data_IF_952773508433
#
_entry.id   IF_952773508433
#
_cell.length_a   1.000
_cell.length_b   1.000
_cell.length_c   1.000
_cell.angle_alpha   90.00
_cell.angle_beta   90.00
_cell.angle_gamma   90.00
#
_symmetry.space_group_name_H-M   'P 1'
#
loop_
_entity.id
_entity.type
_entity.pdbx_description
1 polymer ?
#
# COMPACT_ATOMS: atom_id res chain seq x y z
N UNK A 1 5.80 24.22 -32.03
CA UNK A 1 6.65 23.02 -32.47
C UNK A 1 7.58 22.84 -31.05
N UNK A 2 6.65 21.74 -30.55
CA UNK A 2 7.14 20.92 -29.40
C UNK A 2 7.44 21.65 -28.28
N UNK A 3 6.76 21.67 -27.12
CA UNK A 3 6.64 21.38 -26.19
C UNK A 3 6.39 19.79 -25.26
N UNK A 4 7.64 19.16 -24.48
CA UNK A 4 7.53 17.79 -24.17
C UNK A 4 6.89 17.54 -23.11
N UNK A 5 6.11 16.53 -23.03
CA UNK A 5 5.42 15.85 -21.82
C UNK A 5 6.32 15.48 -20.66
N UNK A 6 5.95 16.29 -19.25
CA UNK A 6 6.15 15.16 -18.00
C UNK A 6 5.33 14.48 -17.29
N UNK A 7 5.14 13.35 -17.64
CA UNK A 7 4.47 12.56 -17.17
C UNK A 7 5.13 11.23 -17.33
N UNK A 8 6.37 10.93 -15.86
CA UNK A 8 6.70 9.82 -15.29
C UNK A 8 6.90 9.19 -13.86
N UNK A 9 6.23 8.12 -13.91
CA UNK A 9 7.02 7.12 -13.13
C UNK A 9 5.76 7.36 -11.51
N UNK A 10 4.57 6.00 -11.96
CA UNK A 10 3.92 5.23 -10.73
C UNK A 10 4.96 4.79 -9.91
N UNK A 11 4.80 4.84 -8.31
CA UNK A 11 4.65 4.02 -7.24
C UNK A 11 4.04 4.88 -5.73
N UNK A 12 3.71 3.87 -5.03
CA UNK A 12 2.91 3.81 -3.61
C UNK A 12 1.41 3.84 -3.25
N UNK A 13 0.83 3.00 -2.54
CA UNK A 13 -0.25 3.24 -1.82
C UNK A 13 0.12 1.85 -0.82
N UNK A 14 0.21 2.19 0.29
CA UNK A 14 -0.80 2.49 1.30
C UNK A 14 -0.12 3.14 2.65
N UNK A 15 -0.91 4.33 2.79
CA UNK A 15 -1.31 5.08 4.17
C UNK A 15 -2.44 4.80 5.12
N UNK A 16 -2.35 4.42 6.19
CA UNK A 16 -3.38 4.08 7.27
C UNK A 16 -3.45 5.21 8.37
N UNK A 17 -4.34 5.24 8.98
CA UNK A 17 -4.43 7.29 9.77
C UNK A 17 -4.45 7.10 11.31
N UNK A 18 -4.44 8.45 11.83
CA UNK A 18 -5.28 9.56 12.56
C UNK A 18 -5.08 10.59 13.41
N UNK A 19 -5.74 12.02 13.25
CA UNK A 19 -6.18 12.65 14.53
C UNK A 19 -7.43 13.30 13.68
N UNK A 20 -8.19 13.51 14.23
CA UNK A 20 -9.61 13.93 14.59
C UNK A 20 -9.43 15.45 13.95
N UNK A 21 -9.73 15.82 13.30
CA UNK A 21 -10.82 17.81 13.57
C UNK A 21 -12.04 17.47 13.10
N UNK A 22 -13.44 17.64 13.28
CA UNK A 22 -14.12 18.13 12.96
C UNK A 22 -13.82 19.22 12.25
N UNK A 23 -14.31 18.69 10.90
CA UNK A 23 -15.06 20.23 10.02
C UNK A 23 -16.11 19.76 9.22
N UNK A 24 -16.99 20.14 9.56
CA UNK A 24 -18.25 20.32 8.29
C UNK A 24 -18.26 21.05 7.39
N UNK A 25 -17.94 20.17 6.02
CA UNK A 25 -17.70 20.98 4.49
C UNK A 25 -19.04 20.97 4.06
N UNK A 26 -19.79 21.67 4.23
CA UNK A 26 -21.21 22.19 3.48
C UNK A 26 -20.91 22.00 2.04
N UNK A 27 -21.72 21.08 1.48
CA UNK A 27 -21.78 20.49 -0.03
C UNK A 27 -22.49 22.01 -0.48
N UNK A 28 -21.95 22.65 -0.65
CA UNK A 28 -22.91 23.62 -1.99
C UNK A 28 -22.52 22.98 -3.47
N UNK A 29 -23.72 22.29 -3.48
CA UNK A 29 -24.24 22.08 -5.17
C UNK A 29 -24.77 23.53 -5.56
N UNK A 30 -24.07 24.29 -6.14
CA UNK A 30 -24.72 25.58 -6.37
C UNK A 30 -24.97 25.00 -7.59
N UNK A 31 -26.40 24.29 -8.16
CA UNK A 31 -27.04 24.20 -9.31
C UNK A 31 -26.98 25.57 -9.93
N UNK A 32 -26.29 25.91 -10.11
CA UNK A 32 -26.14 27.68 -10.93
C UNK A 32 -26.49 27.19 -12.20
N UNK A 33 -27.57 26.89 -12.67
CA UNK A 33 -27.77 27.21 -14.81
C UNK A 33 -27.30 27.90 -14.93
N UNK A 34 -25.93 27.59 -15.89
CA UNK A 34 -25.56 28.32 -16.86
C UNK A 34 -26.06 29.73 -17.33
N UNK A 35 -25.66 30.69 -17.30
CA UNK A 35 -26.75 31.90 -17.69
C UNK A 35 -25.34 32.35 -19.03
N UNK A 36 -24.70 31.80 -19.39
CA UNK A 36 -23.88 32.02 -20.69
C UNK A 36 -23.87 30.61 -22.00
N UNK A 37 -23.12 31.58 -22.88
CA UNK A 37 -22.76 30.22 -23.84
C UNK A 37 -21.58 29.16 -23.46
N UNK A 38 -21.70 27.94 -23.35
CA UNK A 38 -20.76 27.41 -23.24
C UNK A 38 -19.66 27.45 -24.30
N UNK A 39 -18.26 27.38 -23.96
CA UNK A 39 -17.25 27.49 -24.87
C UNK A 39 -16.29 26.39 -24.53
N UNK A 40 -15.99 26.06 -25.72
CA UNK A 40 -14.59 24.80 -26.11
C UNK A 40 -13.33 25.25 -24.89
N UNK A 41 -12.92 26.45 -24.58
CA UNK A 41 -12.17 26.81 -24.11
C UNK A 41 -12.23 26.67 -22.75
N UNK A 42 -13.44 27.45 -22.38
CA UNK A 42 -13.92 26.80 -20.95
C UNK A 42 -13.93 24.99 -20.19
N UNK A 43 -13.70 24.10 -21.38
CA UNK A 43 -14.10 22.94 -21.31
C UNK A 43 -12.73 22.76 -20.94
N UNK A 44 -12.05 22.96 -21.75
CA UNK A 44 -10.40 23.02 -21.98
C UNK A 44 -9.71 23.32 -20.72
N UNK A 45 -10.29 24.50 -19.88
CA UNK A 45 -9.64 24.93 -18.87
C UNK A 45 -9.97 24.08 -17.68
N UNK A 46 -11.27 23.72 -17.35
CA UNK A 46 -11.62 22.62 -16.51
C UNK A 46 -10.93 21.33 -16.59
N UNK A 47 -10.27 21.02 -17.43
CA UNK A 47 -9.70 19.96 -18.07
C UNK A 47 -8.40 20.07 -17.44
N UNK A 48 -7.92 21.11 -17.70
CA UNK A 48 -6.49 21.55 -16.90
C UNK A 48 -6.40 21.30 -15.86
N UNK A 49 -7.02 22.27 -15.14
CA UNK A 49 -7.52 22.28 -13.55
C UNK A 49 -7.47 20.91 -13.35
N UNK A 50 -8.22 19.81 -13.76
CA UNK A 50 -8.71 18.82 -12.99
C UNK A 50 -7.41 18.16 -13.19
N UNK A 51 -6.70 17.69 -14.20
CA UNK A 51 -5.49 17.33 -14.15
C UNK A 51 -4.11 18.13 -13.07
N UNK A 52 -4.45 19.08 -13.29
CA UNK A 52 -3.53 19.53 -11.74
C UNK A 52 -3.81 19.24 -10.95
N UNK A 53 -5.00 19.26 -10.59
CA UNK A 53 -5.27 18.91 -9.32
C UNK A 53 -5.09 17.20 -8.88
N UNK A 54 -4.95 16.54 -9.76
CA UNK A 54 -4.57 15.04 -9.85
C UNK A 54 -3.33 14.90 -9.55
N UNK A 55 -2.34 15.61 -10.22
CA UNK A 55 -0.91 15.29 -9.89
C UNK A 55 -0.79 15.95 -8.45
N UNK A 56 -1.55 16.95 -8.19
CA UNK A 56 -1.23 17.29 -6.62
C UNK A 56 -1.59 16.29 -5.81
N UNK A 57 -2.56 15.91 -6.03
CA UNK A 57 -2.99 14.37 -4.93
C UNK A 57 -1.95 13.56 -5.21
N UNK A 58 -1.31 13.32 -6.07
CA UNK A 58 -0.10 12.19 -6.28
C UNK A 58 0.54 12.65 -5.73
N UNK A 59 1.25 14.17 -5.78
CA UNK A 59 2.30 14.80 -4.84
C UNK A 59 2.46 14.82 -3.38
N UNK A 60 0.88 14.66 -3.05
CA UNK A 60 0.96 14.88 -1.46
C UNK A 60 1.10 13.95 -0.48
N UNK A 61 1.95 14.22 0.49
CA UNK A 61 1.57 12.96 1.56
C UNK A 61 1.13 12.74 2.66
N UNK A 62 0.40 14.48 2.73
CA UNK A 62 -0.94 14.44 4.19
C UNK A 62 -2.61 13.77 3.52
N UNK A 63 -2.64 12.83 4.19
CA UNK A 63 -3.95 11.92 3.72
C UNK A 63 -5.37 13.11 3.50
N UNK A 64 -5.27 14.43 4.21
CA UNK A 64 -5.96 15.23 4.10
C UNK A 64 -5.85 16.35 3.37
N UNK A 65 -4.37 16.80 2.58
CA UNK A 65 -4.59 17.35 1.28
C UNK A 65 -4.95 16.55 0.25
N UNK A 66 -4.33 15.43 0.18
CA UNK A 66 -4.35 13.99 -0.72
C UNK A 66 -6.15 14.35 -0.91
N UNK A 67 -7.09 14.12 -0.26
CA UNK A 67 -8.47 14.27 -0.45
C UNK A 67 -8.87 15.65 -0.59
N UNK A 68 -8.14 16.57 -0.63
CA UNK A 68 -8.77 17.51 -1.05
C UNK A 68 -8.50 17.92 -2.47
N UNK A 69 -7.47 17.27 -2.69
CA UNK A 69 -6.76 17.79 -4.45
C UNK A 69 -7.88 16.06 -5.20
N UNK A 70 -7.83 15.72 -4.43
CA UNK A 70 -8.86 14.59 -5.30
C UNK A 70 -10.31 15.27 -5.53
N UNK A 71 -11.32 15.74 -4.37
CA UNK A 71 -12.12 16.53 -4.65
C UNK A 71 -12.24 17.57 -5.49
N UNK A 72 -10.97 18.56 -5.49
CA UNK A 72 -11.11 19.13 -6.16
C UNK A 72 -10.75 19.16 -7.91
N UNK A 73 -10.20 17.71 -7.95
CA UNK A 73 -9.83 17.55 -9.29
C UNK A 73 -11.11 16.45 -9.84
N UNK A 74 -12.26 15.98 -9.35
CA UNK A 74 -13.28 15.37 -9.38
C UNK A 74 -14.18 16.75 -9.80
N UNK A 75 -14.42 17.65 -9.14
CA UNK A 75 -15.29 18.92 -9.20
C UNK A 75 -15.06 19.36 -10.40
N UNK A 76 -13.50 19.48 -10.89
CA UNK A 76 -13.15 20.17 -12.18
C UNK A 76 -13.31 19.38 -13.24
N UNK A 77 -13.48 17.86 -13.17
CA UNK A 77 -13.62 17.29 -13.95
C UNK A 77 -15.07 16.95 -14.21
N UNK A 78 -15.96 16.82 -13.60
CA UNK A 78 -17.29 17.34 -13.91
C UNK A 78 -17.82 18.64 -14.14
N UNK A 79 -17.45 19.38 -14.10
CA UNK A 79 -17.46 20.72 -14.86
C UNK A 79 -17.01 20.39 -16.30
N UNK A 80 -16.15 20.11 -16.59
CA UNK A 80 -15.37 19.62 -17.87
C UNK A 80 -16.92 19.05 -18.72
N UNK A 81 -16.88 18.06 -18.22
CA UNK A 81 -17.64 16.80 -18.88
C UNK A 81 -19.43 17.55 -18.84
N UNK A 82 -19.65 18.75 -17.84
CA UNK A 82 -20.89 19.13 -18.03
C UNK A 82 -20.83 20.04 -18.91
N UNK A 83 -19.92 20.96 -19.51
CA UNK A 83 -19.66 22.05 -20.29
C UNK A 83 -19.61 21.42 -21.38
N UNK A 84 -18.77 20.38 -21.94
CA UNK A 84 -18.12 19.25 -23.26
C UNK A 84 -19.39 18.91 -23.67
N UNK A 85 -20.54 18.66 -22.33
CA UNK A 85 -21.68 18.03 -23.24
C UNK A 85 -23.00 19.09 -23.71
N UNK A 86 -22.84 20.48 -23.00
CA UNK A 86 -23.65 21.29 -23.24
C UNK A 86 -22.79 22.09 -24.84
N UNK A 87 -22.03 21.13 -25.19
CA UNK A 87 -20.98 22.30 -26.55
C UNK A 87 -21.65 21.99 -27.85
N UNK A 88 -22.58 22.92 -28.70
CA UNK A 88 -22.48 22.28 -30.12
C UNK A 88 -21.78 23.00 -31.04
N UNK A 89 -20.28 22.50 -30.85
CA UNK A 89 -18.63 22.93 -31.61
C UNK A 89 -18.64 21.68 -32.81
N UNK A 90 -19.19 21.25 -33.99
CA UNK A 90 -19.47 20.19 -34.81
C UNK A 90 -17.16 20.15 -35.13
N UNK A 91 -16.99 21.62 -35.07
CA UNK A 91 -15.16 21.88 -35.81
C UNK A 91 -14.41 21.18 -34.66
N UNK A 92 -14.97 21.08 -33.08
CA UNK A 92 -13.85 20.28 -32.06
C UNK A 92 -14.45 18.99 -32.13
N UNK A 93 -15.23 18.23 -32.54
CA UNK A 93 -16.14 17.55 -32.08
C UNK A 93 -15.38 15.92 -31.34
N UNK A 94 -14.21 15.94 -32.12
CA UNK A 94 -13.22 14.44 -31.47
C UNK A 94 -12.57 14.96 -30.08
N UNK A 95 -12.23 16.45 -30.08
CA UNK A 95 -11.88 16.97 -28.99
C UNK A 95 -12.46 17.11 -27.85
N UNK A 96 -14.29 17.31 -28.29
CA UNK A 96 -15.18 17.09 -27.05
C UNK A 96 -15.19 16.00 -26.97
N UNK A 97 -15.40 14.99 -27.41
CA UNK A 97 -15.97 13.25 -27.38
C UNK A 97 -14.44 12.83 -26.18
N UNK A 98 -13.45 13.11 -26.49
CA UNK A 98 -12.27 13.10 -25.77
C UNK A 98 -12.23 13.57 -24.82
N UNK A 99 -12.47 14.84 -23.96
CA UNK A 99 -12.62 15.68 -22.96
C UNK A 99 -13.73 14.86 -22.18
N UNK A 100 -14.74 14.55 -22.60
CA UNK A 100 -15.87 13.76 -22.39
C UNK A 100 -15.64 12.36 -21.71
N UNK A 101 -15.19 11.61 -22.44
CA UNK A 101 -14.61 10.09 -21.93
C UNK A 101 -13.35 10.40 -20.89
N UNK A 102 -12.60 11.15 -20.75
CA UNK A 102 -11.34 11.12 -19.95
C UNK A 102 -11.98 11.76 -18.95
N UNK A 103 -13.08 13.19 -18.63
CA UNK A 103 -13.60 13.34 -17.47
C UNK A 103 -14.12 12.26 -16.69
N UNK A 104 -15.22 11.72 -17.68
CA UNK A 104 -15.76 10.32 -16.99
C UNK A 104 -14.62 9.07 -16.20
N UNK A 105 -13.77 9.10 -17.07
CA UNK A 105 -13.17 8.19 -16.50
C UNK A 105 -12.09 8.82 -15.15
N UNK A 106 -11.44 9.59 -15.26
CA UNK A 106 -11.52 10.70 -13.67
C UNK A 106 -11.65 10.74 -12.80
N UNK A 107 -13.12 11.02 -13.09
CA UNK A 107 -14.20 11.16 -11.94
C UNK A 107 -14.58 10.30 -11.25
N UNK A 108 -14.63 9.10 -11.94
CA UNK A 108 -14.47 7.61 -11.19
C UNK A 108 -13.11 7.58 -11.08
N UNK A 109 -11.98 7.50 -11.05
CA UNK A 109 -10.54 7.21 -10.72
C UNK A 109 -10.55 7.98 -8.99
N UNK A 110 -11.22 9.76 -9.35
CA UNK A 110 -11.07 10.53 -7.90
C UNK A 110 -11.79 9.41 -6.97
N UNK A 111 -13.27 9.41 -7.50
CA UNK A 111 -14.34 8.39 -6.24
C UNK A 111 -13.54 6.71 -5.89
N UNK A 112 -13.15 6.15 -6.89
CA UNK A 112 -12.10 5.34 -6.38
C UNK A 112 -11.22 5.60 -5.26
N UNK A 113 -10.26 5.96 -5.57
CA UNK A 113 -9.21 6.77 -4.37
C UNK A 113 -10.12 7.20 -3.05
N UNK A 114 -11.11 8.40 -3.13
CA UNK A 114 -11.95 9.24 -2.15
C UNK A 114 -12.83 7.73 -1.03
N UNK A 115 -13.43 6.82 -2.19
CA UNK A 115 -14.02 5.35 -1.20
C UNK A 115 -13.09 4.35 -0.77
N UNK A 116 -11.72 4.67 -1.14
CA UNK A 116 -10.77 3.51 -0.57
C UNK A 116 -10.16 4.19 0.83
N UNK A 117 -10.00 5.57 1.45
CA UNK A 117 -9.20 6.45 2.34
C UNK A 117 -10.44 5.99 3.21
N UNK A 118 -11.71 6.56 2.52
CA UNK A 118 -13.16 7.07 3.55
C UNK A 118 -13.44 5.21 4.16
N UNK A 119 -13.13 3.85 3.40
CA UNK A 119 -12.97 2.59 3.58
C UNK A 119 -11.97 2.34 4.57
N UNK A 120 -11.03 2.38 4.93
CA UNK A 120 -9.37 2.82 5.68
C UNK A 120 -10.07 3.62 6.65
N UNK A 121 -10.46 4.53 6.72
CA UNK A 121 -11.14 5.41 7.99
C UNK A 121 -11.97 4.85 9.34
N UNK A 122 -13.27 4.33 8.42
CA UNK A 122 -13.93 3.77 9.20
C UNK A 122 -13.90 2.10 9.32
N UNK A 123 -12.98 1.03 8.64
CA UNK A 123 -11.99 -0.02 9.43
C UNK A 123 -11.64 0.30 10.41
N UNK A 124 -10.40 1.71 10.52
CA UNK A 124 -9.76 1.98 11.38
C UNK A 124 -10.95 2.38 12.68
N UNK A 125 -11.97 2.80 12.97
CA UNK A 125 -12.76 3.17 14.09
C UNK A 125 -13.25 1.45 14.43
N UNK A 126 -13.56 0.92 13.50
CA UNK A 126 -14.10 -0.85 13.53
C UNK A 126 -12.97 -1.51 14.31
N UNK A 127 -11.87 -1.56 14.27
CA UNK A 127 -10.36 -1.93 14.98
C UNK A 127 -10.46 -1.65 16.41
N UNK A 128 -10.95 0.41 16.47
CA UNK A 128 -10.72 0.58 17.97
C UNK A 128 -11.93 0.06 18.65
N UNK A 129 -13.30 0.11 18.20
CA UNK A 129 -14.73 -0.74 18.33
C UNK A 129 -14.44 -1.78 18.85
N UNK A 130 -13.83 -2.94 18.36
CA UNK A 130 -13.42 -4.12 18.52
C UNK A 130 -12.77 -3.95 20.20
N UNK A 131 -11.67 -3.30 20.45
CA UNK A 131 -10.88 -3.27 21.84
C UNK A 131 -11.52 -2.34 22.45
N UNK A 132 -12.58 -1.92 22.38
CA UNK A 132 -13.64 -1.39 23.70
C UNK A 132 -13.94 -2.34 23.70
N UNK A 133 -14.22 -3.56 22.91
CA UNK A 133 -16.05 -4.35 23.32
C UNK A 133 -16.75 -3.65 22.78
N UNK A 134 -17.18 -2.64 21.87
CA UNK A 134 -18.43 -2.75 21.41
C UNK A 134 -18.61 -3.10 20.31
N UNK A 135 -19.04 -4.62 20.23
CA UNK A 135 -19.17 -5.12 18.63
C UNK A 135 -20.10 -4.65 18.14
N UNK A 136 -21.33 -4.72 18.55
CA UNK A 136 -22.22 -3.87 17.49
C UNK A 136 -21.84 -2.73 16.40
N UNK A 137 -21.20 -2.22 16.89
CA UNK A 137 -20.57 -0.77 16.61
C UNK A 137 -19.51 -1.06 15.49
N UNK A 138 -18.86 -1.89 16.34
CA UNK A 138 -17.93 -2.79 14.97
C UNK A 138 -18.13 -3.40 13.47
N UNK A 139 -19.02 -4.07 14.01
CA UNK A 139 -19.56 -4.90 13.15
C UNK A 139 -20.27 -3.97 11.91
N UNK A 140 -20.80 -2.70 12.19
CA UNK A 140 -21.39 -1.91 11.75
C UNK A 140 -20.05 -0.74 10.29
N UNK A 141 -19.12 -0.82 11.44
CA UNK A 141 -17.72 0.00 10.86
C UNK A 141 -17.28 -0.48 9.96
N UNK A 142 -17.20 -1.97 10.43
CA UNK A 142 -16.14 -3.04 9.36
C UNK A 142 -17.29 -3.18 7.71
N UNK A 143 -19.06 -3.54 8.23
CA UNK A 143 -19.92 -3.76 7.19
C UNK A 143 -19.85 -2.09 6.07
N UNK A 144 -19.29 -1.15 6.84
CA UNK A 144 -19.34 0.35 5.98
C UNK A 144 -18.30 0.49 5.11
N UNK A 145 -16.74 -0.54 5.88
CA UNK A 145 -16.11 -0.45 5.10
C UNK A 145 -15.58 -0.90 4.01
N UNK A 146 -16.56 -2.50 3.82
CA UNK A 146 -16.51 -3.37 3.16
C UNK A 146 -17.21 -2.82 1.65
N UNK A 147 -18.28 -1.97 1.51
CA UNK A 147 -18.89 -1.44 0.98
C UNK A 147 -18.50 -0.16 0.50
N UNK A 148 -17.67 0.68 1.28
CA UNK A 148 -16.64 1.57 0.81
C UNK A 148 -15.37 1.11 -0.42
N UNK A 149 -14.82 -0.39 0.30
CA UNK A 149 -13.95 -0.92 -0.35
C UNK A 149 -14.34 -1.85 -2.19
N UNK A 150 -15.46 -2.20 -1.59
CA UNK A 150 -16.09 -2.75 -2.77
C UNK A 150 -17.02 -2.10 -4.02
N UNK A 151 -17.49 -0.62 -3.60
CA UNK A 151 -17.41 0.80 -4.29
C UNK A 151 -16.06 1.23 -5.12
N UNK A 152 -15.29 1.57 -4.46
CA UNK A 152 -13.64 1.63 -4.77
C UNK A 152 -13.10 0.53 -5.73
N UNK A 153 -13.23 -0.43 -5.72
CA UNK A 153 -13.23 -1.68 -6.73
C UNK A 153 -13.96 -1.54 -8.03
N UNK A 154 -14.72 -1.59 -7.91
CA UNK A 154 -15.94 -0.87 -8.87
C UNK A 154 -16.05 0.20 -9.76
N UNK A 155 -15.31 1.64 -9.18
CA UNK A 155 -14.68 2.89 -9.34
C UNK A 155 -13.69 2.81 -10.69
N UNK A 156 -12.81 2.03 -9.87
CA UNK A 156 -11.36 1.42 -10.91
C UNK A 156 -11.87 0.80 -12.25
N UNK A 157 -12.82 -0.27 -11.77
CA UNK A 157 -12.78 -0.87 -12.96
C UNK A 157 -14.10 -0.43 -13.97
N UNK A 158 -14.83 0.75 -13.43
CA UNK A 158 -15.07 1.36 -14.72
C UNK A 158 -14.78 2.66 -15.35
N UNK A 159 -13.22 3.01 -14.17
CA UNK A 159 -13.08 4.19 -14.70
C UNK A 159 -11.60 3.45 -16.08
N UNK A 160 -10.93 2.31 -15.19
CA UNK A 160 -10.13 1.29 -16.66
C UNK A 160 -10.95 0.97 -18.36
N UNK A 161 -11.94 0.35 -17.92
CA UNK A 161 -13.31 0.17 -18.67
C UNK A 161 -13.19 1.90 -20.05
N UNK A 162 -13.44 2.73 -19.10
CA UNK A 162 -13.45 4.04 -19.81
C UNK A 162 -12.11 4.62 -20.54
N UNK A 163 -11.14 4.37 -19.72
CA UNK A 163 -10.01 4.53 -20.30
C UNK A 163 -9.66 3.59 -21.59
N UNK A 164 -10.04 2.42 -21.71
CA UNK A 164 -9.67 1.69 -22.98
C UNK A 164 -10.55 1.91 -24.47
N UNK A 165 -11.90 2.55 -24.11
CA UNK A 165 -12.47 3.20 -24.87
C UNK A 165 -12.22 4.30 -25.33
N UNK A 166 -11.32 5.45 -25.33
CA UNK A 166 -11.08 6.19 -25.55
C UNK A 166 -10.26 5.80 -26.89
N UNK A 167 -10.67 7.54 -27.86
CA UNK A 167 -10.20 7.56 -29.01
C UNK A 167 -9.52 8.74 -28.95
N UNK A 168 -8.13 9.05 -29.29
CA UNK A 168 -7.56 9.88 -29.91
C UNK A 168 -7.12 10.38 -31.47
N UNK A 169 -8.04 9.51 -31.99
CA UNK A 169 -7.85 10.02 -33.55
C UNK A 169 -8.46 11.28 -33.89
N UNK A 170 -7.86 12.55 -34.48
CA UNK A 170 -8.31 13.73 -34.65
C UNK A 170 -8.40 14.28 -33.67
N UNK A 171 -7.73 14.42 -32.47
CA UNK A 171 -7.65 14.98 -31.27
C UNK A 171 -6.43 16.35 -31.41
N UNK A 172 -6.56 17.39 -30.54
CA UNK A 172 -5.31 17.97 -30.68
C UNK A 172 -4.57 17.71 -29.25
N UNK A 173 -5.04 16.62 -28.98
CA UNK A 173 -3.91 16.23 -27.60
C UNK A 173 -2.72 15.03 -28.08
N UNK A 174 -2.47 14.76 -29.41
CA UNK A 174 -1.94 14.08 -29.35
C UNK A 174 -2.30 12.32 -29.01
N UNK A 175 -1.87 11.34 -29.27
CA UNK A 175 -1.86 9.77 -28.97
C UNK A 175 -1.24 9.62 -28.13
N UNK A 176 -2.51 9.27 -26.80
CA UNK A 176 -2.33 8.86 -25.54
C UNK A 176 -2.41 7.49 -25.35
N UNK A 177 -2.31 6.49 -26.66
CA UNK A 177 -3.02 5.06 -26.42
C UNK A 177 -2.16 4.49 -25.80
N UNK A 178 -0.77 4.78 -26.18
CA UNK A 178 0.69 3.95 -25.08
C UNK A 178 0.17 4.32 -23.99
N UNK A 179 -0.02 5.65 -23.07
CA UNK A 179 -0.10 6.12 -21.56
C UNK A 179 -0.95 5.18 -21.48
N UNK A 180 -2.50 5.35 -21.83
CA UNK A 180 -3.43 4.09 -21.40
C UNK A 180 -3.44 2.95 -21.11
N UNK A 181 -2.51 2.09 -22.18
CA UNK A 181 -1.79 0.61 -22.21
C UNK A 181 -0.76 0.65 -20.78
N UNK A 182 0.09 1.62 -20.58
CA UNK A 182 0.72 1.40 -19.49
C UNK A 182 -0.26 1.97 -17.99
N UNK A 183 -0.70 2.59 -18.38
CA UNK A 183 -1.51 2.92 -16.48
C UNK A 183 -2.72 1.73 -16.39
N UNK A 184 -3.67 1.10 -17.30
CA UNK A 184 -4.85 0.64 -17.13
C UNK A 184 -4.22 -0.80 -16.46
N UNK A 185 -3.28 -1.56 -16.43
CA UNK A 185 -2.70 -2.57 -15.76
C UNK A 185 -2.68 -2.32 -13.92
N UNK A 186 -1.92 -1.20 -13.58
CA UNK A 186 -1.64 -0.51 -12.06
C UNK A 186 -3.29 -0.32 -11.53
N UNK A 187 -3.88 0.35 -12.54
CA UNK A 187 -5.16 0.50 -12.13
C UNK A 187 -6.34 -0.15 -12.06
N UNK A 188 -6.27 -1.27 -12.60
CA UNK A 188 -7.38 -2.71 -12.26
C UNK A 188 -6.01 -3.26 -11.12
N UNK A 189 -4.78 -3.39 -10.70
CA UNK A 189 -4.23 -4.14 -9.93
C UNK A 189 -4.84 -3.48 -8.39
N UNK A 190 -4.63 -1.91 -8.50
CA UNK A 190 -5.65 -1.45 -7.06
C UNK A 190 -6.95 -1.94 -6.89
N UNK A 191 -7.45 -1.85 -8.14
CA UNK A 191 -8.96 -2.12 -7.71
C UNK A 191 -9.44 -3.73 -7.48
N UNK A 192 -8.53 -4.54 -7.46
CA UNK A 192 -8.27 -6.39 -6.74
C UNK A 192 -8.11 -6.13 -5.68
N UNK A 193 -6.85 -5.00 -5.27
CA UNK A 193 -6.44 -5.26 -3.84
C UNK A 193 -7.12 -4.17 -3.28
N UNK A 194 -8.18 -3.35 -3.34
CA UNK A 194 -9.49 -3.09 -2.89
C UNK A 194 -10.47 -4.09 -2.78
N UNK A 195 -10.71 -5.32 -3.32
CA UNK A 195 -11.48 -6.24 -3.57
C UNK A 195 -11.09 -7.26 -2.49
N UNK A 196 -9.97 -7.24 -1.91
CA UNK A 196 -9.34 -8.15 -1.07
C UNK A 196 -9.19 -7.24 0.20
N UNK A 197 -9.21 -6.25 0.36
CA UNK A 197 -9.92 -4.95 1.60
C UNK A 197 -11.20 -5.15 2.08
N UNK A 198 -12.18 -5.64 0.84
CA UNK A 198 -13.28 -5.43 0.98
C UNK A 198 -13.76 -6.79 1.54
N UNK A 199 -13.15 -8.11 1.46
CA UNK A 199 -13.12 -9.22 2.15
C UNK A 199 -12.94 -9.36 3.24
N UNK A 200 -11.77 -8.92 3.28
CA UNK A 200 -11.08 -8.41 4.98
C UNK A 200 -11.84 -7.51 5.69
N UNK A 201 -12.37 -7.07 5.71
CA UNK A 201 -13.28 -5.84 6.03
C UNK A 201 -14.24 -6.91 6.73
N UNK A 202 -15.04 -7.81 5.53
CA UNK A 202 -15.92 -8.42 6.30
C UNK A 202 -15.83 -9.60 6.95
N UNK A 203 -14.66 -10.14 6.41
CA UNK A 203 -14.42 -11.20 7.96
C UNK A 203 -14.54 -10.70 9.35
N UNK A 204 -13.92 -9.55 9.28
CA UNK A 204 -13.65 -8.15 10.87
C UNK A 204 -15.13 -8.06 10.93
N UNK A 205 -15.94 -8.14 10.11
CA UNK A 205 -17.69 -7.14 10.35
C UNK A 205 -17.99 -9.14 11.23
N UNK A 206 -18.09 -10.08 10.56
CA UNK A 206 -18.23 -11.37 11.12
C UNK A 206 -17.76 -11.83 12.51
N UNK A 207 -16.45 -11.60 12.32
CA UNK A 207 -15.44 -11.60 13.68
C UNK A 207 -16.17 -11.32 14.70
N UNK A 208 -16.37 -9.53 14.48
CA UNK A 208 -17.08 -8.66 15.71
C UNK A 208 -18.16 -9.11 15.95
N UNK A 209 -19.55 -9.80 14.77
CA UNK A 209 -20.68 -10.16 15.66
C UNK A 209 -20.06 -11.47 16.70
N UNK A 210 -19.41 -12.10 15.70
CA UNK A 210 -18.81 -13.28 16.55
C UNK A 210 -18.32 -13.01 18.50
N UNK A 211 -17.83 -12.26 18.38
CA UNK A 211 -17.35 -12.02 19.88
C UNK A 211 -18.60 -11.16 20.54
N UNK A 212 -19.36 -10.62 20.22
CA UNK A 212 -20.96 -10.01 20.51
C UNK A 212 -21.46 -11.74 21.28
N UNK A 213 -21.59 -12.02 20.27
CA UNK A 213 -22.64 -13.32 20.46
C UNK A 213 -21.99 -14.63 21.51
N UNK A 214 -20.69 -14.48 21.73
CA UNK A 214 -19.90 -14.99 22.55
C UNK A 214 -20.25 -14.30 23.75
N UNK A 215 -19.83 -13.07 24.09
CA UNK A 215 -19.98 -11.84 25.16
C UNK A 215 -21.18 -12.27 25.95
N UNK A 216 -22.33 -12.43 24.87
CA UNK A 216 -24.01 -12.14 25.39
C UNK A 216 -24.38 -13.61 25.71
N UNK A 217 -23.66 -14.91 25.80
CA UNK A 217 -23.45 -16.39 25.43
C UNK A 217 -24.73 -16.99 24.76
N UNK A 218 -24.81 -16.10 23.41
CA UNK A 218 -25.68 -16.91 22.35
C UNK A 218 -24.86 -17.61 21.47
N UNK A 219 -24.60 -18.74 21.62
CA UNK A 219 -23.70 -19.82 21.03
C UNK A 219 -24.39 -19.98 19.39
N UNK A 220 -25.41 -20.15 19.34
CA UNK A 220 -25.79 -20.39 17.63
C UNK A 220 -25.34 -19.18 17.46
N UNK A 221 -25.26 -17.96 17.03
CA UNK A 221 -24.67 -16.77 16.62
C UNK A 221 -23.48 -16.55 16.66
N UNK A 222 -22.85 -17.19 17.96
CA UNK A 222 -21.43 -16.91 17.46
C UNK A 222 -21.01 -18.26 16.64
N UNK A 223 -21.91 -19.50 16.67
CA UNK A 223 -21.38 -20.21 15.64
C UNK A 223 -21.05 -19.54 13.69
N UNK A 224 -22.68 -19.41 13.41
CA UNK A 224 -23.05 -18.55 12.45
C UNK A 224 -22.20 -17.60 11.80
N UNK A 225 -21.77 -16.71 12.60
CA UNK A 225 -20.91 -15.58 12.02
C UNK A 225 -19.53 -15.95 12.42
N UNK A 226 -18.82 -17.11 13.17
CA UNK A 226 -17.42 -17.19 12.53
C UNK A 226 -17.56 -18.26 11.65
N UNK A 227 -18.38 -18.80 11.39
CA UNK A 227 -18.14 -19.35 9.91
C UNK A 227 -18.20 -18.15 8.63
N UNK A 228 -18.98 -17.63 8.72
CA UNK A 228 -18.58 -16.56 7.51
C UNK A 228 -17.54 -15.70 7.64
N UNK A 229 -16.93 -15.34 8.86
CA UNK A 229 -15.85 -14.79 9.15
C UNK A 229 -14.71 -15.85 8.43
N UNK A 230 -14.58 -16.91 8.62
CA UNK A 230 -13.69 -18.04 8.25
C UNK A 230 -13.58 -17.90 6.80
N UNK A 231 -15.12 -18.01 6.16
CA UNK A 231 -14.84 -18.04 4.83
C UNK A 231 -13.85 -16.92 3.75
N UNK A 232 -14.93 -15.71 4.53
CA UNK A 232 -13.92 -14.39 4.52
C UNK A 232 -12.10 -14.43 4.33
N UNK A 233 -12.11 -14.75 5.06
CA UNK A 233 -10.54 -14.65 5.84
C UNK A 233 -9.70 -15.88 5.09
N UNK A 234 -10.76 -17.49 4.58
CA UNK A 234 -9.86 -18.58 3.44
C UNK A 234 -9.94 -18.00 2.68
N UNK A 235 -10.77 -16.78 1.74
CA UNK A 235 -10.72 -16.38 0.13
C UNK A 235 -9.22 -15.00 0.06
N UNK A 236 -8.87 -14.83 1.04
CA UNK A 236 -7.47 -14.15 1.09
C UNK A 236 -6.29 -14.57 1.73
N UNK A 237 -6.63 -16.16 2.11
CA UNK A 237 -4.96 -17.31 2.38
C UNK A 237 -4.10 -16.95 1.66
N UNK A 238 -4.82 -17.15 -0.34
CA UNK A 238 -3.53 -16.61 -1.04
C UNK A 238 -3.50 -15.47 -1.62
N UNK A 239 -3.73 -14.48 -1.27
CA UNK A 239 -3.54 -13.00 -0.93
C UNK A 239 -2.11 -12.61 -0.89
N UNK A 240 -1.32 -11.76 -1.41
CA UNK A 240 0.00 -11.41 -1.27
C UNK A 240 0.10 -10.43 -0.20
N UNK A 241 -1.12 -9.57 0.03
CA UNK A 241 -1.10 -8.66 0.96
C UNK A 241 -1.85 -8.79 2.10
N UNK A 242 -2.84 -9.55 1.91
CA UNK A 242 -3.64 -10.48 3.43
C UNK A 242 -3.16 -11.98 3.60
N UNK A 243 -2.87 -12.35 3.35
CA UNK A 243 -3.16 -14.28 3.26
C UNK A 243 -2.17 -14.29 4.86
N UNK A 244 -1.53 -13.98 5.35
CA UNK A 244 -0.54 -14.59 6.38
C UNK A 244 -1.74 -14.24 7.33
N UNK A 245 -1.88 -12.68 7.78
CA UNK A 245 -3.30 -12.21 8.64
C UNK A 245 -4.15 -12.92 8.43
N UNK A 246 -5.11 -13.32 7.00
CA UNK A 246 -5.69 -13.59 7.21
C UNK A 246 -6.23 -15.31 7.62
N UNK A 247 -4.66 -15.98 7.16
CA UNK A 247 -5.05 -17.01 7.50
C UNK A 247 -4.55 -17.43 9.35
N UNK A 248 -3.76 -16.38 9.97
CA UNK A 248 -3.62 -16.26 11.54
C UNK A 248 -5.26 -15.92 12.24
N UNK A 249 -6.04 -14.89 11.65
CA UNK A 249 -7.59 -14.86 11.86
C UNK A 249 -8.22 -15.98 11.86
N UNK A 250 -8.58 -16.48 11.02
CA UNK A 250 -8.71 -18.07 10.21
C UNK A 250 -8.54 -19.39 11.57
N UNK A 251 -7.01 -19.37 11.87
CA UNK A 251 -6.82 -20.21 13.03
C UNK A 251 -6.95 -19.61 14.22
N UNK A 252 -7.42 -18.54 15.10
CA UNK A 252 -7.83 -18.06 15.93
C UNK A 252 -9.33 -18.16 16.51
N UNK A 253 -10.05 -18.01 15.07
CA UNK A 253 -11.44 -18.22 15.49
C UNK A 253 -11.91 -19.58 15.23
N UNK A 254 -11.07 -19.66 14.25
CA UNK A 254 -11.56 -21.27 14.36
C UNK A 254 -11.40 -22.47 15.45
N UNK A 255 -10.42 -22.22 16.62
CA UNK A 255 -9.99 -22.75 17.60
C UNK A 255 -11.02 -22.52 18.35
N UNK A 256 -11.64 -20.94 18.74
CA UNK A 256 -12.81 -20.97 19.47
C UNK A 256 -14.35 -21.79 18.88
N UNK A 257 -14.35 -22.10 17.85
CA UNK A 257 -15.03 -22.92 17.61
C UNK A 257 -15.17 -24.82 18.13
N UNK A 258 -16.47 -24.78 18.92
CA UNK A 258 -16.06 -26.56 19.28
C UNK A 258 -15.37 -27.32 18.50
N UNK A 259 -15.33 -28.40 18.46
CA UNK A 259 -14.91 -29.41 17.39
C UNK A 259 -16.67 -29.99 17.18
N UNK A 260 -16.79 -30.27 16.13
CA UNK A 260 -18.40 -30.45 15.67
C UNK A 260 -19.50 -29.43 15.23
N UNK A 261 -19.42 -28.11 15.64
CA UNK A 261 -19.75 -27.29 14.90
C UNK A 261 -19.66 -26.51 14.01
N UNK A 262 -18.21 -27.07 12.89
CA UNK A 262 -18.16 -26.43 11.66
C UNK A 262 -19.39 -26.57 10.87
N UNK A 263 -20.21 -25.98 10.56
CA UNK A 263 -21.23 -25.98 9.58
C UNK A 263 -20.34 -25.34 8.00
N UNK A 264 -20.05 -25.90 7.32
CA UNK A 264 -19.48 -25.58 6.06
C UNK A 264 -19.92 -24.75 5.52
N UNK A 265 -20.66 -23.47 4.69
CA UNK A 265 -21.12 -22.86 4.19
C UNK A 265 -21.31 -22.88 2.66
N UNK A 266 -20.28 -23.42 2.14
CA UNK A 266 -19.65 -24.13 0.41
C UNK A 266 -19.94 -25.07 0.90
N UNK A 267 -20.78 -25.51 -0.49
CA UNK A 267 -20.66 -27.57 -0.79
C UNK A 267 -18.73 -27.32 -1.46
N UNK A 268 -18.50 -28.47 -0.33
CA UNK A 268 -16.72 -28.72 -0.44
C UNK A 268 -17.28 -29.58 -1.87
N UNK A 269 -16.54 -29.35 -2.43
CA UNK A 269 -16.09 -30.77 -4.11
C UNK A 269 -14.86 -31.10 -3.18
N UNK A 270 -15.77 -32.47 -3.38
CA UNK A 270 -15.28 -34.00 -2.38
C UNK A 270 -13.79 -34.23 -3.02
N UNK A 271 -12.81 -33.59 -2.31
CA UNK A 271 -11.71 -34.38 -2.69
C UNK A 271 -11.55 -35.65 -1.47
N UNK A 272 -12.44 -37.04 -1.74
CA UNK A 272 -12.22 -38.18 -1.24
C UNK A 272 -10.83 -38.25 -0.85
N UNK A 273 -10.01 -39.02 0.04
CA UNK A 273 -8.88 -39.25 1.09
C UNK A 273 -8.88 -40.81 0.47
N UNK A 274 -7.94 -40.92 -0.56
CA UNK A 274 -7.60 -42.21 -0.88
C UNK A 274 -6.35 -42.44 -0.42
N UNK A 275 -6.18 -43.38 0.58
CA UNK A 275 -4.66 -43.86 1.28
C UNK A 275 -4.28 -44.66 0.41
N UNK A 276 -2.86 -43.98 0.06
CA UNK A 276 -2.34 -44.93 -0.89
C UNK A 276 -1.02 -44.66 -0.13
N UNK A 277 -0.12 -46.25 0.05
CA UNK A 277 0.94 -46.56 0.90
C UNK A 277 2.54 -45.14 0.58
N UNK A 278 2.99 -44.55 1.49
CA UNK A 278 4.13 -44.05 1.49
C UNK A 278 5.04 -44.52 0.57
N UNK A 279 5.60 -43.58 -0.32
CA UNK A 279 6.84 -43.84 -1.12
C UNK A 279 8.28 -43.60 -0.17
N UNK A 280 8.85 -44.27 -0.54
CA UNK A 280 10.63 -44.23 -0.23
C UNK A 280 10.67 -43.31 -0.71
N UNK A 281 11.62 -41.93 0.47
CA UNK A 281 11.97 -40.67 0.26
C UNK A 281 12.61 -40.23 -1.01
N UNK A 282 12.21 -39.71 -1.95
CA UNK A 282 12.12 -39.12 -3.28
C UNK A 282 12.79 -37.53 -3.04
N UNK A 283 13.84 -36.69 -3.52
CA UNK A 283 14.92 -35.63 -2.96
C UNK A 283 13.77 -34.57 -2.73
N UNK A 284 13.69 -33.94 -1.62
CA UNK A 284 13.46 -32.41 -1.42
C UNK A 284 13.48 -31.80 -2.80
N UNK A 285 12.28 -30.86 -3.12
CA UNK A 285 12.54 -30.31 -4.23
C UNK A 285 13.57 -28.99 -3.83
N UNK A 286 14.26 -28.75 -4.77
CA UNK A 286 15.54 -27.41 -4.63
C UNK A 286 14.84 -26.76 -4.31
N UNK A 287 15.65 -25.20 -3.43
CA UNK A 287 14.77 -23.95 -3.24
C UNK A 287 15.41 -23.29 -4.66
N UNK A 288 14.01 -22.65 -5.44
CA UNK A 288 13.92 -21.68 -6.27
C UNK A 288 14.39 -20.11 -5.84
N UNK A 289 15.74 -20.24 -5.95
CA UNK A 289 16.37 -19.26 -5.47
C UNK A 289 16.57 -18.20 -6.77
N UNK A 290 16.61 -17.46 -7.40
CA UNK A 290 16.81 -16.82 -8.32
C UNK A 290 17.86 -15.82 -8.30
N UNK A 291 19.11 -16.23 -8.68
CA UNK A 291 20.84 -15.51 -8.24
C UNK A 291 20.84 -14.77 -9.12
N UNK A 292 21.05 -13.44 -8.49
CA UNK A 292 21.51 -11.87 -8.82
C UNK A 292 22.80 -11.85 -9.54
N UNK A 293 23.23 -12.13 -10.92
CA UNK A 293 24.20 -11.68 -11.79
C UNK A 293 24.23 -10.95 -11.83
N UNK A 294 25.51 -9.70 -10.64
CA UNK A 294 26.06 -8.37 -10.56
C UNK A 294 26.70 -8.90 -9.41
N UNK A 295 28.14 -8.22 -9.53
CA UNK A 295 29.30 -7.52 -8.34
C UNK A 295 29.13 -6.84 -7.52
N UNK A 296 27.81 -6.22 -7.81
CA UNK A 296 27.08 -5.37 -6.75
C UNK A 296 25.72 -5.28 -7.30
N UNK A 297 24.74 -5.14 -5.56
CA UNK A 297 23.60 -5.77 -6.01
C UNK A 297 23.37 -4.71 -5.28
N UNK A 298 22.48 -4.04 -5.63
CA UNK A 298 21.58 -2.64 -4.97
C UNK A 298 20.53 -3.37 -4.18
N UNK A 299 20.46 -3.06 -2.67
CA UNK A 299 18.87 -3.29 -1.72
C UNK A 299 17.97 -2.45 -2.61
N UNK A 300 18.18 -1.31 -3.09
CA UNK A 300 16.58 -0.63 -3.15
C UNK A 300 16.15 -1.00 -4.29
N UNK A 301 16.71 -1.87 -5.26
CA UNK A 301 15.96 -2.36 -6.27
C UNK A 301 15.29 -3.69 -5.99
N UNK A 302 16.29 -4.91 -4.98
CA UNK A 302 16.18 -6.16 -4.62
C UNK A 302 15.28 -6.19 -3.73
N UNK A 303 15.05 -5.15 -2.12
CA UNK A 303 14.57 -5.33 -1.14
C UNK A 303 13.75 -4.56 -1.09
N UNK A 304 12.67 -4.11 0.10
CA UNK A 304 11.06 -3.96 -0.33
C UNK A 304 11.18 -3.33 1.52
N UNK A 305 10.98 -1.35 1.40
CA UNK A 305 11.34 -1.33 2.47
C UNK A 305 9.83 -1.47 3.90
N UNK A 306 9.20 -2.12 4.10
CA UNK A 306 8.35 -2.88 4.26
C UNK A 306 8.39 -3.39 5.65
N UNK A 307 9.31 -4.30 6.70
CA UNK A 307 9.55 -4.24 7.80
C UNK A 307 9.74 -3.32 8.85
N UNK A 308 8.48 -2.20 9.06
CA UNK A 308 8.19 -1.49 9.85
C UNK A 308 8.39 -1.91 11.11
N UNK A 309 9.04 -1.38 12.19
CA UNK A 309 9.35 -1.44 13.95
C UNK A 309 8.93 -0.82 14.75
N UNK A 310 8.42 -0.89 16.00
CA UNK A 310 8.35 -0.54 16.78
C UNK A 310 7.42 0.62 16.86
N UNK A 311 7.52 1.88 17.31
CA UNK A 311 6.66 3.23 17.25
C UNK A 311 7.55 3.95 16.32
N UNK A 312 6.60 2.85 15.25
CA UNK A 312 6.71 3.28 13.26
C UNK A 312 5.89 4.73 13.08
N UNK A 313 4.93 4.05 13.71
CA UNK A 313 3.67 5.69 13.57
C UNK A 313 4.61 7.09 13.44
N UNK A 314 6.03 6.97 14.16
CA UNK A 314 7.02 7.92 14.34
C UNK A 314 7.86 8.75 13.34
N UNK A 315 7.50 7.28 12.08
CA UNK A 315 8.35 7.39 11.20
C UNK A 315 7.97 7.72 10.26
N UNK A 316 8.47 9.10 9.28
CA UNK A 316 8.26 8.94 7.62
C UNK A 316 9.58 9.03 6.90
N UNK A 317 9.19 8.61 6.07
CA UNK A 317 9.92 7.48 4.99
C UNK A 317 9.72 8.39 3.76
N UNK A 318 10.77 9.07 2.84
CA UNK A 318 10.67 9.53 1.96
C UNK A 318 11.90 8.73 1.09
N UNK A 319 11.81 8.08 0.18
CA UNK A 319 12.13 6.94 -1.09
C UNK A 319 13.23 7.96 -1.69
N UNK A 320 12.58 8.90 -2.47
CA UNK A 320 13.53 10.05 -3.07
C UNK A 320 13.18 11.43 -2.64
N UNK A 321 13.95 11.97 -1.86
CA UNK A 321 14.87 13.21 -1.57
C UNK A 321 15.53 13.83 -2.59
N UNK A 322 15.18 14.82 -3.35
CA UNK A 322 16.37 15.30 -4.02
C UNK A 322 17.14 16.95 -3.13
N UNK A 323 17.13 16.73 -2.14
CA UNK A 323 17.98 18.00 -1.44
C UNK A 323 19.37 18.01 -1.80
N UNK A 324 19.76 17.05 -1.21
CA UNK A 324 21.26 16.46 -1.07
C UNK A 324 21.57 15.11 -1.09
N UNK A 325 21.48 14.74 -2.06
CA UNK A 325 21.88 13.27 -2.65
C UNK A 325 23.56 13.12 -2.37
N UNK A 326 23.73 11.59 -2.46
CA UNK A 326 25.47 11.81 -2.13
C UNK A 326 25.76 10.97 -3.28
N UNK A 327 24.89 10.25 -4.76
CA UNK A 327 25.06 9.99 -5.99
C UNK A 327 23.52 10.25 -6.22
N UNK A 328 23.60 10.02 -7.86
CA UNK A 328 22.31 10.16 -8.30
C UNK A 328 21.33 11.19 -8.29
N UNK A 329 19.93 11.39 -8.67
CA UNK A 329 19.26 12.48 -8.29
C UNK A 329 18.62 12.30 -7.01
N UNK A 330 18.43 11.59 -6.23
CA UNK A 330 17.72 11.15 -4.84
C UNK A 330 18.25 10.40 -3.91
N UNK A 331 18.08 10.67 -2.66
CA UNK A 331 18.32 9.97 -1.82
C UNK A 331 17.22 9.32 -0.79
N UNK A 332 17.47 8.58 -0.31
CA UNK A 332 16.56 8.10 1.20
C UNK A 332 16.76 9.17 2.11
N UNK A 333 15.08 9.65 2.50
CA UNK A 333 14.94 10.14 3.85
C UNK A 333 14.21 9.80 5.06
N UNK A 334 14.42 9.37 6.02
CA UNK A 334 14.14 8.94 7.13
C UNK A 334 13.93 10.26 8.53
N UNK A 335 13.01 10.26 8.81
CA UNK A 335 12.55 11.35 9.98
C UNK A 335 11.84 10.49 11.12
N UNK A 336 12.48 10.50 12.55
CA UNK A 336 11.78 9.91 13.71
C UNK A 336 11.34 11.32 14.31
N UNK A 337 10.21 11.47 14.87
CA UNK A 337 9.59 12.56 16.23
C UNK A 337 9.65 12.07 17.49
N UNK A 338 10.30 10.66 17.63
CA UNK A 338 10.58 10.23 19.23
C UNK A 338 9.11 10.45 20.11
N UNK A 339 7.77 10.33 19.09
CA UNK A 339 6.23 10.67 20.15
C UNK A 339 6.42 9.90 20.98
N UNK A 340 6.81 8.45 20.50
CA UNK A 340 6.21 7.25 21.25
C UNK A 340 5.08 6.72 21.16
N UNK A 341 4.43 6.87 19.63
CA UNK A 341 3.10 6.57 19.38
C UNK A 341 2.37 5.28 20.00
N UNK A 342 3.78 4.40 20.12
CA UNK A 342 3.46 3.11 20.35
C UNK A 342 4.22 2.64 21.80
N UNK A 343 4.39 3.20 22.12
CA UNK A 343 5.08 3.11 23.71
C UNK A 343 6.50 2.59 23.71
N UNK A 344 6.72 2.16 22.54
CA UNK A 344 7.82 0.96 22.37
C UNK A 344 9.72 2.14 22.87
N UNK A 345 9.44 3.19 22.72
CA UNK A 345 10.73 4.14 22.77
C UNK A 345 11.61 3.74 21.68
N UNK A 346 11.36 3.32 20.46
CA UNK A 346 11.70 3.03 19.80
C UNK A 346 11.37 3.18 18.00
N UNK A 347 12.25 2.99 17.02
CA UNK A 347 11.28 2.76 15.79
C UNK A 347 12.57 2.16 14.51
N UNK A 348 12.21 1.85 13.45
CA UNK A 348 12.59 0.70 12.54
C UNK A 348 11.87 0.72 11.53
N UNK A 349 13.15 0.13 10.29
CA UNK A 349 12.22 -0.09 9.04
C UNK A 349 13.77 -1.10 8.57
N UNK A 350 12.99 -2.75 8.19
CA UNK A 350 13.60 -3.50 7.40
C UNK A 350 13.07 -3.18 6.02
N UNK A 351 14.02 -3.22 4.90
CA UNK A 351 13.81 -3.86 3.71
C UNK A 351 14.24 -5.37 3.39
N UNK A 352 12.64 -5.70 3.37
CA UNK A 352 12.37 -7.11 3.32
C UNK A 352 12.16 -7.53 1.58
N UNK A 353 12.82 -9.18 1.54
CA UNK A 353 12.28 -9.91 0.31
C UNK A 353 11.65 -11.18 0.80
N UNK A 354 10.69 -11.14 0.11
CA UNK A 354 9.08 -10.54 -0.74
C UNK A 354 8.89 -9.37 0.36
N UNK A 355 8.03 -8.37 0.05
CA UNK A 355 7.56 -7.74 0.86
C UNK A 355 6.87 -8.57 2.39
N UNK A 356 7.22 -7.46 3.39
CA UNK A 356 6.26 -7.77 4.54
C UNK A 356 7.44 -9.58 5.22
N UNK A 357 8.16 -10.35 4.33
CA UNK A 357 8.39 -11.73 4.61
C UNK A 357 9.10 -11.44 6.02
N UNK A 358 8.77 -11.69 7.25
CA UNK A 358 8.94 -11.97 8.68
C UNK A 358 9.47 -13.51 8.58
N UNK A 359 9.99 -14.10 7.51
CA UNK A 359 10.26 -15.65 7.77
C UNK A 359 8.92 -16.55 7.92
N UNK A 360 8.09 -15.73 7.08
CA UNK A 360 6.82 -16.89 6.87
C UNK A 360 6.54 -17.31 5.89
N UNK A 361 7.53 -16.61 4.35
CA UNK A 361 7.67 -17.03 3.36
C UNK A 361 9.05 -17.87 3.20
N UNK A 362 8.83 -19.09 2.32
CA UNK A 362 10.09 -19.42 1.76
C UNK A 362 10.73 -19.03 0.45
N UNK A 363 10.98 -17.46 0.54
CA UNK A 363 11.20 -17.11 -0.04
C UNK A 363 12.81 -15.93 0.26
N UNK A 364 13.90 -15.97 -0.20
CA UNK A 364 14.73 -15.12 -0.29
C UNK A 364 15.73 -15.20 -1.06
N UNK A 365 16.47 -13.38 -0.87
CA UNK A 365 17.53 -13.97 -2.47
C UNK A 365 18.62 -14.56 -2.27
N UNK A 366 19.54 -15.43 -3.46
CA UNK A 366 20.66 -15.87 -2.68
C UNK A 366 21.29 -14.70 -3.23
N UNK A 367 22.32 -14.10 -2.24
CA UNK A 367 23.85 -13.06 -2.13
C UNK A 367 25.00 -13.63 -2.17
N UNK A 368 24.91 -14.78 -2.43
CA UNK A 368 25.89 -15.88 -2.13
C UNK A 368 27.25 -15.01 -3.22
N UNK A 369 28.36 -14.92 -2.47
CA UNK A 369 29.69 -14.58 -3.49
C UNK A 369 29.99 -13.24 -2.52
N UNK A 370 28.93 -12.26 -2.02
CA UNK A 370 28.70 -10.76 -1.65
C UNK A 370 29.91 -11.44 -0.11
N UNK A 371 30.51 -10.24 0.20
CA UNK A 371 31.55 -10.54 1.60
C UNK A 371 31.25 -8.49 2.05
N UNK A 372 30.51 -7.86 1.95
CA UNK A 372 30.29 -7.06 2.36
C UNK A 372 29.28 -6.16 2.17
N UNK A 373 28.41 -5.59 3.04
CA UNK A 373 27.19 -4.59 2.57
C UNK A 373 28.38 -2.88 3.11
N UNK A 374 27.85 -1.96 1.78
CA UNK A 374 28.51 -0.70 1.75
C UNK A 374 27.18 0.06 1.78
N UNK A 375 27.17 0.99 2.42
CA UNK A 375 26.24 2.34 2.17
C UNK A 375 26.10 3.87 3.00
N UNK A 376 25.83 4.55 2.28
CA UNK A 376 25.96 5.97 2.83
C UNK A 376 24.82 6.15 3.17
N UNK A 377 25.40 7.33 4.73
CA UNK A 377 24.53 7.78 5.86
C UNK A 377 25.32 9.05 6.12
N UNK A 378 23.91 10.10 6.68
CA UNK A 378 24.49 11.40 6.97
C UNK A 378 23.10 11.80 8.11
N UNK A 379 23.54 12.30 8.82
CA UNK A 379 22.35 13.37 9.59
C UNK A 379 22.11 14.72 8.83
N UNK A 380 20.92 15.40 9.43
CA UNK A 380 20.61 16.70 8.53
C UNK A 380 21.43 17.82 9.57
N UNK A 381 21.71 17.43 10.54
CA UNK A 381 22.68 18.54 11.92
C UNK A 381 23.91 17.94 12.05
N UNK A 382 23.92 16.59 12.27
CA UNK A 382 25.45 16.00 12.65
C UNK A 382 24.99 15.72 14.06
N UNK A 383 25.20 14.20 14.77
CA UNK A 383 24.93 13.84 15.90
C UNK A 383 23.53 12.97 16.22
N UNK A 384 23.36 13.25 15.18
CA UNK A 384 21.70 11.86 15.17
C UNK A 384 22.57 10.51 14.97
N UNK A 385 21.69 9.70 16.10
CA UNK A 385 22.54 8.27 16.30
C UNK A 385 21.18 7.42 15.56
N UNK A 386 21.77 6.26 15.52
CA UNK A 386 21.38 5.05 14.47
C UNK A 386 21.53 4.00 14.54
N UNK A 387 21.17 2.55 14.35
CA UNK A 387 22.19 1.22 14.11
C UNK A 387 21.27 0.75 13.03
N UNK A 388 22.59 0.00 11.93
CA UNK A 388 22.28 -0.20 11.08
C UNK A 388 22.42 -2.10 10.59
N UNK A 389 21.51 -2.86 10.22
CA UNK A 389 21.97 -3.97 10.47
C UNK A 389 21.28 -4.75 9.13
N UNK A 390 21.80 -6.25 8.86
CA UNK A 390 21.30 -6.97 7.49
C UNK A 390 21.22 -8.50 7.95
N UNK A 391 20.29 -9.37 7.33
CA UNK A 391 19.94 -10.59 8.07
C UNK A 391 19.35 -10.48 9.18
N UNK A 392 18.99 -11.90 9.91
CA UNK A 392 18.59 -11.91 11.07
C UNK A 392 17.16 -11.96 11.03
N UNK A 393 16.21 -11.70 10.33
CA UNK A 393 14.70 -12.39 10.14
C UNK A 393 14.77 -13.78 9.60
N UNK A 394 13.58 -14.34 11.56
CA UNK A 394 13.87 -15.61 11.98
C UNK A 394 12.37 -15.82 11.37
N UNK A 395 12.08 -17.20 11.48
CA UNK A 395 10.45 -17.67 11.48
C UNK A 395 11.00 -19.14 10.57
N UNK A 396 9.82 -19.41 10.33
CA UNK A 396 9.66 -21.17 9.75
C UNK A 396 10.89 -21.26 8.09
N UNK A 397 10.88 -20.07 7.71
CA UNK A 397 11.78 -19.96 6.69
C UNK A 397 12.76 -19.11 6.99
N UNK A 398 13.70 -19.07 7.93
CA UNK A 398 14.84 -18.03 8.32
C UNK A 398 15.52 -17.39 7.32
N UNK A 399 16.14 -16.46 7.81
CA UNK A 399 17.45 -15.83 6.78
C UNK A 399 18.83 -17.40 7.44
N UNK A 400 19.36 -17.13 6.02
CA UNK A 400 20.85 -17.94 6.26
C UNK A 400 21.93 -17.22 6.89
N UNK A 401 21.69 -16.22 6.58
CA UNK A 401 22.32 -14.63 6.65
C UNK A 401 21.94 -14.11 8.79
N UNK A 402 23.10 -15.31 9.76
CA UNK A 402 22.70 -14.50 10.92
C UNK A 402 23.09 -12.89 10.84
N UNK A 403 21.81 -12.24 12.02
CA UNK A 403 22.05 -10.64 11.71
C UNK A 403 23.26 -10.28 12.24
N UNK A 404 23.96 -9.59 11.88
CA UNK A 404 24.81 -8.44 11.52
C UNK A 404 24.36 -7.04 11.63
N UNK A 405 25.04 -6.34 12.87
CA UNK A 405 24.79 -4.73 12.95
C UNK A 405 26.32 -4.09 13.27
N UNK A 406 26.33 -2.84 12.78
CA UNK A 406 27.06 -1.66 12.90
C UNK A 406 27.47 -1.36 14.33
N UNK A 407 26.03 -1.69 15.66
CA UNK A 407 25.89 -0.82 16.35
C UNK A 407 25.53 0.29 16.30
N UNK A 408 25.33 1.14 17.00
CA UNK A 408 25.08 2.23 17.77
C UNK A 408 25.88 2.97 17.01
N UNK A 409 25.84 3.63 15.80
CA UNK A 409 26.59 4.80 14.88
C UNK A 409 25.93 6.16 15.49
N UNK A 410 27.21 7.35 15.66
CA UNK A 410 26.74 8.83 15.39
C UNK A 410 26.87 9.14 14.01
N UNK A 411 26.11 9.82 13.15
CA UNK A 411 26.04 10.12 11.83
C UNK A 411 26.68 11.87 11.63
N UNK A 412 27.46 12.05 10.71
CA UNK A 412 27.70 13.95 10.95
C UNK A 412 26.78 14.40 9.99
N UNK A 413 26.33 15.29 9.73
CA UNK A 413 26.04 16.55 8.78
C UNK A 413 26.66 16.08 7.29
N UNK A 414 27.92 15.59 7.12
CA UNK A 414 28.45 15.39 6.20
C UNK A 414 27.64 13.64 5.70
N UNK A 415 28.04 12.95 4.34
CA UNK A 415 27.73 11.81 3.51
C UNK A 415 28.78 10.99 4.06
N UNK A 416 29.30 10.04 4.95
CA UNK A 416 29.97 9.18 4.96
C UNK A 416 29.76 7.62 5.20
N UNK A 417 30.40 6.79 4.51
CA UNK A 417 30.18 5.51 3.96
C UNK A 417 30.60 4.61 5.37
N UNK A 418 29.67 3.38 5.38
CA UNK A 418 29.58 2.78 6.13
C UNK A 418 29.62 1.41 5.72
N UNK A 419 30.08 0.20 6.41
CA UNK A 419 30.09 -1.13 6.45
C UNK A 419 30.14 -2.14 7.08
N UNK A 420 29.65 -3.01 6.76
CA UNK A 420 28.81 -4.10 7.68
C UNK A 420 30.04 -5.49 6.94
N UNK A 421 30.87 -6.23 7.51
CA UNK A 421 31.68 -7.17 7.57
C UNK A 421 30.48 -8.55 7.21
N UNK A 422 30.12 -9.00 5.92
CA UNK A 422 29.49 -10.40 5.90
C UNK A 422 30.35 -11.95 5.15
N UNK A 423 31.43 -11.64 5.50
CA UNK A 423 32.89 -12.42 4.89
C UNK A 423 32.37 -13.78 5.40
N UNK A 424 32.47 -14.44 4.31
CA UNK A 424 32.58 -16.39 4.90
C UNK A 424 31.05 -16.43 5.44
N UNK A 425 29.80 -15.77 5.73
CA UNK A 425 28.68 -16.03 5.80
C UNK A 425 27.66 -16.35 4.92
N UNK A 426 26.31 -17.31 5.52
CA UNK A 426 25.66 -18.21 4.62
C UNK A 426 25.00 -16.95 3.85
N UNK A 427 24.49 -17.01 2.61
CA UNK A 427 23.96 -15.91 2.23
C UNK A 427 22.90 -16.59 0.84
N UNK A 428 22.64 -17.64 1.42
CA UNK A 428 21.81 -18.59 0.50
C UNK A 428 20.11 -18.58 0.10
N UNK A 429 19.75 -17.92 1.17
CA UNK A 429 18.62 -17.46 1.48
C UNK A 429 18.48 -16.39 2.58
N UNK A 430 18.79 -14.85 1.61
CA UNK A 430 18.25 -13.58 2.46
C UNK A 430 17.63 -12.73 2.24
N UNK A 431 16.10 -12.54 3.26
CA UNK A 431 15.30 -11.87 3.59
C UNK A 431 15.15 -10.36 4.14
N UNK A 432 16.27 -10.25 5.00
CA UNK A 432 16.22 -9.16 5.49
C UNK A 432 17.52 -8.51 4.59
N UNK A 433 17.48 -7.75 3.47
CA UNK A 433 18.12 -7.34 3.31
C UNK A 433 18.72 -5.85 3.47
N UNK A 434 17.89 -5.00 4.37
CA UNK A 434 19.00 -4.17 5.33
C UNK A 434 18.07 -3.34 6.12
N UNK A 435 18.40 -3.15 7.29
CA UNK A 435 17.56 -2.55 8.20
C UNK A 435 18.29 -0.80 8.96
N UNK A 436 17.23 -0.03 9.31
CA UNK A 436 17.67 0.94 9.92
C UNK A 436 17.13 1.25 10.93
N UNK A 437 17.39 1.42 12.63
CA UNK A 437 16.51 1.35 13.87
C UNK A 437 17.59 2.93 14.84
N UNK A 438 16.43 3.62 15.31
CA UNK A 438 16.78 4.82 16.13
C UNK A 438 16.03 4.59 17.62
N UNK A 439 16.28 5.42 18.21
CA UNK A 439 15.43 5.51 19.45
C UNK A 439 15.24 6.97 20.53
N UNK A 440 14.03 7.06 21.26
CA UNK A 440 13.87 8.16 21.90
C UNK A 440 14.99 8.61 22.88
N UNK A 441 16.27 8.03 23.59
CA UNK A 441 17.26 8.02 24.78
C UNK A 441 18.39 8.63 23.58
N UNK A 442 18.33 7.90 22.83
CA UNK A 442 19.69 8.41 21.79
C UNK A 442 19.22 9.77 20.89
N UNK A 443 18.04 9.71 20.25
CA UNK A 443 17.40 11.13 19.57
C UNK A 443 16.02 11.71 20.09
N UNK A 444 15.82 12.32 21.59
CA UNK A 444 14.92 12.68 22.59
C UNK A 444 14.00 13.53 22.04
N UNK A 445 14.46 14.47 20.66
CA UNK A 445 13.75 15.40 19.93
C UNK A 445 13.62 14.89 17.96
N UNK A 446 13.35 13.73 18.29
CA UNK A 446 13.46 12.91 16.97
C UNK A 446 14.78 13.27 16.15
N UNK A 447 14.93 12.61 15.15
CA UNK A 447 16.30 12.80 14.24
C UNK A 447 15.89 13.01 12.55
N UNK A 448 16.73 13.49 11.57
CA UNK A 448 16.10 12.59 10.39
C UNK A 448 18.13 12.39 10.07
N UNK A 449 17.52 11.57 9.07
CA UNK A 449 18.98 10.77 8.66
C UNK A 449 18.68 10.51 6.92
N UNK A 450 19.57 10.32 6.15
CA UNK A 450 19.60 10.16 4.80
C UNK A 450 20.35 9.04 4.81
N UNK A 451 20.13 8.02 3.17
CA UNK A 451 20.51 7.03 2.81
C UNK A 451 20.99 6.94 1.72
N UNK A 452 22.10 6.29 1.72
CA UNK A 452 21.87 6.87 -0.19
C UNK A 452 23.41 5.06 -0.33
N UNK A 453 23.43 4.76 -2.17
CA UNK A 453 24.33 3.80 -2.60
C UNK A 453 24.12 2.44 -1.27
N UNK A 454 23.27 1.72 -1.29
CA UNK A 454 23.16 0.76 0.20
C UNK A 454 23.29 -0.46 -1.43
N UNK A 455 24.18 -1.31 -0.88
CA UNK A 455 24.92 -2.40 -1.75
C UNK A 455 25.52 -3.30 -1.25
N UNK A 456 25.02 -4.27 -1.65
CA UNK A 456 26.10 -5.75 -1.51
C UNK A 456 27.07 -5.78 -2.25
N UNK A 457 28.59 -6.38 -1.62
CA UNK A 457 29.33 -6.81 -2.90
C UNK A 457 30.18 -7.62 -2.20
#
# INVERSE_FOLDING_TARGET
MNRALPILILSLLIATPAIAYGYSVQAGISSSIYQGTATYDQALAYYEAGGQAWSQAWGASEVGKIRQHLITSKTAYTNCHAIATALDDPANGANIALLKAISTAYIDLADAALAMYDGADVYTAGRGQIAAGTFADAAASFQDADEKFTSSKTFFSRATTGLQSVSYAGTEFGDGTAYTSAIVPILNAKGMYMGEFAAYARGWQHTALAYGASASGDRTTFVREAAQALDAFDELRTSPSFGSDAANNYEILAALIPPGEIIPLKPTDDQTVTTTPTPTPTATPTPTTEPIDSSRIDVTTHFIPSGWMGDYPDITYIASDTSNPHSGSDSIKIVYSAAGSRGNGWGGIYWLYPENNWGSVNEGRDLSGCSRVTFWARGEQGGEKAEFKVGGVTGTYPDSLSLRSTGVVELSDRWKEFSINIDGADLSHVIGGFCWVTNEDENPTGCKIYLDDIYYS
#
